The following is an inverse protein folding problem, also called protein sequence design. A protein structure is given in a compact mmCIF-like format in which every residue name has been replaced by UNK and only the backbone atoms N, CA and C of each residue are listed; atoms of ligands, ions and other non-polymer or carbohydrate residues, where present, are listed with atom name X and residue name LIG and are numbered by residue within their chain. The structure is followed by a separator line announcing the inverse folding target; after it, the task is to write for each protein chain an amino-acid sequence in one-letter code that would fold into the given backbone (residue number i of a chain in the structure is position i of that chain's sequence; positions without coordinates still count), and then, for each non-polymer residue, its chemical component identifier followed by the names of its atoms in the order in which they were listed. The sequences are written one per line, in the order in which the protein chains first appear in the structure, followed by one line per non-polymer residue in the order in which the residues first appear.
data_IF_963342097398
#
_entry.id   IF_963342097398
#
_cell.length_a   1.000
_cell.length_b   1.000
_cell.length_c   1.000
_cell.angle_alpha   90.00
_cell.angle_beta   90.00
_cell.angle_gamma   90.00
#
_symmetry.space_group_name_H-M   'P 1'
#
loop_
_entity.id
_entity.type
_entity.pdbx_description
1 polymer ?
#
# COMPACT_ATOMS: atom_id res chain seq x y z
N UNK A 1 -74.94 20.42 -30.98
CA UNK A 1 -74.25 19.07 -30.23
C UNK A 1 -72.67 19.80 -30.73
N UNK A 2 -72.25 20.84 -29.54
CA UNK A 2 -70.56 21.05 -29.71
C UNK A 2 -69.92 20.05 -28.87
N UNK A 3 -69.46 19.52 -29.61
CA UNK A 3 -67.81 18.65 -28.88
C UNK A 3 -67.37 19.86 -28.29
N UNK A 4 -67.03 19.44 -26.71
CA UNK A 4 -66.15 19.70 -26.04
C UNK A 4 -64.70 19.12 -26.09
N UNK A 5 -64.04 20.54 -27.04
CA UNK A 5 -62.52 20.19 -27.02
C UNK A 5 -62.50 20.04 -25.77
N UNK A 6 -61.31 18.82 -25.52
CA UNK A 6 -60.36 18.77 -24.45
C UNK A 6 -59.76 19.87 -24.03
N UNK A 7 -59.76 20.24 -22.15
CA UNK A 7 -58.90 21.29 -22.14
C UNK A 7 -57.77 21.44 -22.63
N UNK A 8 -56.87 22.65 -22.85
CA UNK A 8 -55.68 22.54 -23.20
C UNK A 8 -54.65 21.95 -22.18
N UNK A 9 -53.47 21.46 -22.53
CA UNK A 9 -52.56 20.93 -21.65
C UNK A 9 -52.02 21.77 -20.43
N UNK A 10 -51.94 22.95 -20.90
CA UNK A 10 -51.40 24.06 -20.14
C UNK A 10 -52.32 24.33 -18.16
N UNK A 11 -54.10 23.88 -18.82
CA UNK A 11 -55.14 24.28 -18.13
C UNK A 11 -54.88 22.93 -17.23
N UNK A 12 -55.00 21.57 -17.60
CA UNK A 12 -54.55 20.41 -16.89
C UNK A 12 -53.55 20.48 -15.71
N UNK A 13 -51.82 20.96 -16.66
CA UNK A 13 -50.99 20.77 -15.71
C UNK A 13 -51.02 21.87 -14.61
N UNK A 14 -51.82 22.85 -14.69
CA UNK A 14 -51.98 23.78 -13.31
C UNK A 14 -53.26 23.17 -12.49
N UNK A 15 -54.39 22.51 -13.18
CA UNK A 15 -54.97 21.70 -12.29
C UNK A 15 -54.52 21.08 -11.34
N UNK A 16 -53.57 20.06 -11.87
CA UNK A 16 -52.73 18.92 -11.04
C UNK A 16 -51.89 19.76 -9.94
N UNK A 17 -51.20 20.52 -10.39
CA UNK A 17 -50.35 21.04 -9.71
C UNK A 17 -51.09 21.77 -8.52
N UNK A 18 -51.60 22.50 -8.74
CA UNK A 18 -52.99 23.12 -7.88
C UNK A 18 -53.29 21.66 -6.48
N UNK A 19 -53.77 20.56 -7.38
CA UNK A 19 -54.12 19.70 -6.71
C UNK A 19 -53.18 18.99 -5.89
N UNK A 20 -51.92 18.75 -6.33
CA UNK A 20 -50.48 18.03 -5.74
C UNK A 20 -50.26 18.73 -4.59
N UNK A 21 -49.79 20.51 -4.69
CA UNK A 21 -49.58 21.59 -3.99
C UNK A 21 -50.27 21.67 -2.76
N UNK A 22 -51.83 21.69 -2.77
CA UNK A 22 -53.15 21.28 -1.79
C UNK A 22 -52.96 20.31 -1.50
N UNK A 23 -53.00 18.89 -1.69
CA UNK A 23 -52.21 17.68 -0.83
C UNK A 23 -51.07 17.45 0.09
N UNK A 24 -49.84 18.72 -0.54
CA UNK A 24 -48.75 18.91 0.46
C UNK A 24 -48.73 19.82 1.42
N UNK A 25 -50.04 21.14 1.03
CA UNK A 25 -49.98 21.68 2.49
C UNK A 25 -51.22 20.94 3.78
N UNK A 26 -51.66 20.02 3.37
CA UNK A 26 -53.06 19.68 4.16
C UNK A 26 -51.50 18.43 5.07
N UNK A 27 -50.61 17.52 4.32
CA UNK A 27 -49.51 16.94 4.96
C UNK A 27 -48.16 17.37 5.38
N UNK A 28 -48.25 19.08 5.97
CA UNK A 28 -47.51 19.90 6.24
C UNK A 28 -45.91 19.19 6.99
N UNK A 29 -46.42 18.28 7.82
CA UNK A 29 -45.95 17.81 8.83
C UNK A 29 -44.95 16.62 8.26
N UNK A 30 -45.44 16.03 7.34
CA UNK A 30 -44.61 14.79 6.96
C UNK A 30 -43.69 15.43 5.57
N UNK A 31 -44.01 16.67 5.10
CA UNK A 31 -43.15 17.54 4.22
C UNK A 31 -42.08 18.43 5.55
N UNK A 32 -42.27 18.73 6.52
CA UNK A 32 -41.25 19.26 7.19
C UNK A 32 -40.10 18.11 7.35
N UNK A 33 -40.81 16.82 7.93
CA UNK A 33 -39.80 15.81 8.51
C UNK A 33 -38.85 15.15 7.58
N UNK A 34 -39.37 15.59 5.71
CA UNK A 34 -38.68 14.80 4.66
C UNK A 34 -37.47 15.61 4.56
N UNK A 35 -37.51 17.20 4.50
CA UNK A 35 -36.67 18.01 4.30
C UNK A 35 -35.89 18.23 5.33
N UNK A 36 -36.30 17.95 7.24
CA UNK A 36 -35.84 17.72 7.79
C UNK A 36 -34.11 17.00 8.13
N UNK A 37 -34.12 15.83 6.95
CA UNK A 37 -33.53 14.45 7.83
C UNK A 37 -32.64 14.83 6.98
N UNK A 38 -32.10 15.29 5.47
CA UNK A 38 -31.02 15.75 4.70
C UNK A 38 -30.09 16.66 6.01
N UNK A 39 -30.73 17.80 6.38
CA UNK A 39 -30.25 18.59 6.95
C UNK A 39 -29.52 18.20 8.36
N UNK A 40 -30.29 17.03 8.97
CA UNK A 40 -29.50 16.34 10.15
C UNK A 40 -28.66 15.38 9.79
N UNK A 41 -28.79 14.56 8.51
CA UNK A 41 -27.98 14.07 8.38
C UNK A 41 -26.20 14.65 7.92
N UNK A 42 -26.64 15.76 7.26
CA UNK A 42 -25.61 16.89 6.92
C UNK A 42 -25.16 17.13 8.07
N UNK A 43 -25.58 17.48 9.30
CA UNK A 43 -24.74 17.85 10.29
C UNK A 43 -24.49 16.51 11.07
N UNK A 44 -25.01 15.73 11.35
CA UNK A 44 -24.51 14.27 11.90
C UNK A 44 -22.87 14.11 11.33
N UNK A 45 -22.92 14.20 9.62
CA UNK A 45 -21.78 14.41 9.27
C UNK A 45 -20.63 14.90 9.57
N UNK A 46 -20.83 16.49 9.87
CA UNK A 46 -20.26 17.84 10.07
C UNK A 46 -19.63 17.29 11.69
N UNK A 47 -20.66 16.76 12.13
CA UNK A 47 -20.21 16.22 14.37
C UNK A 47 -19.13 15.37 13.93
N UNK A 48 -19.57 14.22 13.29
CA UNK A 48 -18.47 12.49 12.98
C UNK A 48 -17.56 13.44 12.67
N UNK A 49 -16.98 14.38 11.89
CA UNK A 49 -16.14 14.86 10.42
C UNK A 49 -15.08 15.86 11.70
N UNK A 50 -15.55 16.51 12.67
CA UNK A 50 -15.38 17.05 14.11
C UNK A 50 -14.96 16.75 14.80
N UNK A 51 -15.58 15.54 15.42
CA UNK A 51 -14.96 14.07 16.09
C UNK A 51 -13.78 14.07 15.92
N UNK A 52 -13.82 13.32 14.76
CA UNK A 52 -12.65 12.73 14.05
C UNK A 52 -11.47 13.40 13.75
N UNK A 53 -11.40 14.35 13.40
CA UNK A 53 -10.18 15.95 13.44
C UNK A 53 -9.86 16.08 15.08
N UNK A 54 -10.78 16.54 16.01
CA UNK A 54 -10.23 16.50 17.30
C UNK A 54 -9.75 15.47 17.92
N UNK A 55 -10.53 14.38 17.79
CA UNK A 55 -9.73 13.17 18.87
C UNK A 55 -8.80 12.31 18.05
N UNK A 56 -9.08 12.37 16.91
CA UNK A 56 -7.98 11.50 16.11
C UNK A 56 -6.83 12.56 15.36
N UNK A 57 -6.87 13.25 14.82
CA UNK A 57 -5.96 13.89 14.15
C UNK A 57 -5.18 14.91 14.83
N UNK A 58 -5.85 15.39 16.02
CA UNK A 58 -5.07 16.12 17.16
C UNK A 58 -3.58 15.17 18.03
N UNK A 59 -4.26 13.81 17.65
CA UNK A 59 -3.66 12.75 18.90
C UNK A 59 -2.76 12.22 18.15
N UNK A 60 -2.79 11.35 17.01
CA UNK A 60 -1.95 10.66 16.00
C UNK A 60 -1.98 11.29 14.21
N UNK A 61 -2.84 12.00 13.68
CA UNK A 61 -2.77 12.16 12.39
C UNK A 61 -2.20 13.14 12.41
N UNK A 62 -1.23 14.33 12.54
CA UNK A 62 -0.22 15.15 12.27
C UNK A 62 1.21 15.21 12.70
N UNK A 63 1.73 16.00 13.02
CA UNK A 63 3.02 16.45 13.07
C UNK A 63 2.60 17.28 14.87
N UNK A 64 3.26 16.68 16.01
CA UNK A 64 3.28 17.01 17.01
C UNK A 64 4.31 18.70 16.71
N UNK A 65 2.98 19.47 17.53
CA UNK A 65 4.02 20.64 17.96
C UNK A 65 3.76 21.18 19.41
N UNK A 66 4.78 22.35 19.96
CA UNK A 66 4.83 23.26 20.92
C UNK A 66 4.00 24.03 20.80
N UNK A 67 3.71 24.89 19.79
CA UNK A 67 3.17 25.79 19.40
C UNK A 67 2.65 26.05 17.81
N UNK A 68 1.35 26.66 17.77
CA UNK A 68 0.89 26.62 16.09
C UNK A 68 1.81 27.41 15.44
N UNK A 69 3.05 27.65 15.67
CA UNK A 69 4.05 27.92 14.57
C UNK A 69 5.32 26.42 14.71
N UNK A 70 5.42 25.96 15.58
CA UNK A 70 6.93 25.14 15.74
C UNK A 70 6.08 23.57 16.28
N UNK A 71 6.10 23.08 15.04
CA UNK A 71 6.05 21.76 14.68
C UNK A 71 7.13 21.21 14.36
N UNK A 72 7.31 19.81 14.86
CA UNK A 72 8.44 18.82 14.31
C UNK A 72 8.75 17.69 14.97
N UNK A 73 9.16 16.47 14.87
CA UNK A 73 9.62 15.65 15.39
C UNK A 73 9.98 15.59 16.54
N UNK A 74 10.34 16.33 17.37
CA UNK A 74 10.72 16.06 18.90
C UNK A 74 9.68 16.67 19.45
N UNK A 75 8.65 17.00 19.35
CA UNK A 75 7.51 17.07 19.81
C UNK A 75 6.49 16.21 19.49
N UNK A 76 6.60 15.06 18.56
CA UNK A 76 5.75 14.32 18.17
C UNK A 76 5.97 12.48 18.42
N UNK A 77 4.82 12.24 18.92
CA UNK A 77 4.94 10.45 19.79
C UNK A 77 5.56 9.90 18.24
N UNK A 78 5.48 8.93 18.42
CA UNK A 78 6.16 7.68 17.37
C UNK A 78 5.19 7.69 16.29
N UNK A 79 3.90 7.81 16.40
CA UNK A 79 2.89 7.68 15.42
C UNK A 79 2.69 9.09 14.53
N UNK A 80 2.86 9.98 15.15
CA UNK A 80 2.59 11.17 14.63
C UNK A 80 3.91 11.61 13.84
N UNK A 81 5.20 11.07 14.28
CA UNK A 81 6.56 11.12 13.40
C UNK A 81 6.18 11.01 12.41
N UNK A 82 5.40 9.80 11.55
CA UNK A 82 5.29 9.75 10.14
C UNK A 82 4.78 10.79 9.57
N UNK A 83 4.34 11.90 10.01
CA UNK A 83 3.55 12.67 9.38
C UNK A 83 4.26 14.20 9.27
N UNK A 84 5.50 14.46 10.41
CA UNK A 84 6.46 15.48 9.67
C UNK A 84 7.21 15.53 8.94
N UNK A 85 7.49 16.69 8.49
CA UNK A 85 8.12 17.23 7.39
C UNK A 85 10.05 16.65 7.55
N UNK A 86 9.99 15.93 6.13
CA UNK A 86 11.41 15.40 6.63
C UNK A 86 11.94 16.12 5.60
N UNK A 87 12.58 16.97 5.51
CA UNK A 87 13.62 17.86 4.10
C UNK A 87 15.02 17.37 3.77
N UNK A 88 15.29 16.77 4.15
CA UNK A 88 16.60 15.92 4.07
C UNK A 88 16.72 14.44 4.52
N UNK A 89 15.81 13.54 3.91
CA UNK A 89 16.04 11.90 4.31
C UNK A 89 17.00 11.24 4.43
N UNK A 90 17.43 10.43 5.84
CA UNK A 90 18.88 10.01 5.74
C UNK A 90 19.01 9.18 4.90
N UNK A 91 20.42 8.75 4.12
CA UNK A 91 20.93 7.76 3.56
C UNK A 91 21.18 6.87 4.08
N UNK A 92 20.39 5.34 3.50
CA UNK A 92 20.63 3.97 3.77
C UNK A 92 21.60 2.86 3.12
N UNK A 93 22.87 2.52 3.31
CA UNK A 93 23.55 1.92 3.01
C UNK A 93 22.35 0.76 2.33
N UNK A 94 22.81 0.26 1.10
CA UNK A 94 22.32 -1.09 0.81
C UNK A 94 22.21 -2.24 0.78
N UNK A 95 21.08 -2.59 1.84
CA UNK A 95 21.55 -4.36 2.02
C UNK A 95 20.52 -4.96 1.31
N UNK A 96 20.85 -6.63 0.99
CA UNK A 96 19.86 -7.60 1.02
C UNK A 96 18.88 -8.07 2.01
N UNK A 97 18.25 -8.69 1.12
CA UNK A 97 16.55 -9.97 2.52
C UNK A 97 17.52 -10.68 2.18
N UNK A 98 17.78 -10.96 3.77
CA UNK A 98 18.11 -12.30 3.95
C UNK A 98 17.45 -12.90 4.83
N UNK A 99 17.33 -14.38 4.89
CA UNK A 99 16.59 -14.99 5.92
C UNK A 99 17.00 -15.17 7.40
N UNK A 100 16.25 -15.08 8.17
CA UNK A 100 16.68 -15.13 9.82
C UNK A 100 17.33 -16.73 10.30
N UNK A 101 18.47 -16.79 10.90
CA UNK A 101 19.10 -17.86 11.34
C UNK A 101 18.37 -19.33 11.00
N UNK A 102 17.06 -19.06 11.80
CA UNK A 102 16.72 -20.10 12.02
C UNK A 102 15.96 -21.12 11.41
N UNK A 103 15.60 -20.02 10.07
CA UNK A 103 14.69 -20.59 8.90
C UNK A 103 15.73 -20.43 7.67
N UNK A 104 16.88 -20.42 7.80
CA UNK A 104 18.09 -20.85 6.72
C UNK A 104 17.64 -22.04 6.30
N UNK A 105 18.29 -21.91 4.98
CA UNK A 105 18.26 -23.83 4.52
C UNK A 105 19.93 -24.55 5.16
N UNK A 106 19.66 -24.84 6.15
CA UNK A 106 21.15 -25.52 7.09
C UNK A 106 21.52 -26.44 5.82
N UNK A 107 22.85 -26.50 5.81
CA UNK A 107 24.00 -27.42 4.91
C UNK A 107 23.98 -28.63 6.13
N UNK A 108 23.69 -29.68 6.58
CA UNK A 108 23.46 -31.07 7.25
C UNK A 108 24.24 -30.54 8.59
N UNK A 109 24.59 -29.56 9.44
CA UNK A 109 25.06 -29.35 10.60
C UNK A 109 24.17 -28.71 11.47
N UNK A 110 23.91 -28.84 12.53
CA UNK A 110 22.75 -28.45 13.57
C UNK A 110 24.01 -26.89 14.31
N UNK A 111 23.86 -25.87 13.49
CA UNK A 111 24.38 -24.83 14.43
C UNK A 111 23.75 -23.33 14.04
N UNK A 112 23.28 -22.43 14.84
CA UNK A 112 23.46 -21.18 15.06
C UNK A 112 23.87 -20.38 14.40
N UNK A 113 24.81 -21.01 13.17
CA UNK A 113 25.79 -20.23 12.42
C UNK A 113 25.30 -21.29 10.70
N UNK A 114 24.41 -20.95 10.51
CA UNK A 114 23.55 -21.59 9.34
C UNK A 114 23.84 -20.33 8.25
N UNK A 115 24.91 -20.94 7.01
CA UNK A 115 25.54 -19.52 6.25
C UNK A 115 23.86 -19.03 4.75
N UNK A 116 24.14 -18.01 5.00
CA UNK A 116 23.35 -17.57 3.61
C UNK A 116 23.82 -18.52 2.33
N UNK A 117 23.06 -19.06 1.96
CA UNK A 117 22.76 -19.86 0.80
C UNK A 117 22.24 -19.29 -0.41
N UNK A 118 23.19 -19.04 -1.19
CA UNK A 118 22.93 -18.73 -2.85
C UNK A 118 22.72 -19.83 -3.74
N UNK A 119 21.56 -20.41 -4.40
CA UNK A 119 21.68 -20.59 -5.88
C UNK A 119 22.45 -20.59 -6.86
N UNK A 120 22.66 -21.40 -7.66
CA UNK A 120 23.28 -20.36 -8.95
C UNK A 120 23.44 -21.18 -10.38
N UNK A 121 22.66 -21.07 -11.69
CA UNK A 121 22.94 -21.86 -12.46
C UNK A 121 23.17 -21.63 -13.91
N UNK A 122 23.67 -21.65 -15.08
CA UNK A 122 23.42 -20.99 -16.11
C UNK A 122 24.42 -21.76 -17.35
N UNK A 123 24.86 -21.74 -18.39
CA UNK A 123 25.04 -22.36 -19.86
C UNK A 123 26.83 -22.85 -19.57
N UNK A 124 27.19 -22.12 -18.79
CA UNK A 124 28.68 -21.92 -18.15
C UNK A 124 29.10 -22.49 -16.94
N UNK A 125 29.27 -23.40 -16.30
CA UNK A 125 29.39 -23.93 -15.16
C UNK A 125 30.53 -22.98 -14.43
N UNK A 126 31.47 -23.55 -15.16
CA UNK A 126 33.22 -22.39 -14.67
C UNK A 126 33.22 -21.15 -14.88
N UNK A 127 32.30 -20.10 -15.00
CA UNK A 127 32.40 -19.13 -15.66
C UNK A 127 30.72 -18.42 -14.07
N UNK A 128 29.86 -19.23 -14.27
CA UNK A 128 29.43 -19.31 -13.25
C UNK A 128 30.04 -19.07 -11.81
N UNK A 129 30.24 -19.88 -11.78
CA UNK A 129 31.24 -20.32 -10.37
C UNK A 129 32.76 -18.86 -9.88
N UNK A 130 33.07 -18.63 -11.00
CA UNK A 130 34.01 -17.46 -10.79
C UNK A 130 32.93 -15.83 -10.61
N UNK A 131 31.75 -16.09 -11.46
CA UNK A 131 30.70 -14.51 -10.94
C UNK A 131 30.16 -14.93 -9.42
N UNK A 132 29.69 -15.98 -8.85
CA UNK A 132 29.39 -16.01 -8.20
C UNK A 132 30.56 -15.59 -6.87
N UNK A 133 31.88 -15.81 -7.10
CA UNK A 133 32.61 -16.03 -6.35
C UNK A 133 33.27 -14.58 -6.11
N UNK A 134 33.36 -13.77 -7.16
CA UNK A 134 33.52 -12.33 -7.26
C UNK A 134 32.17 -11.64 -6.47
N UNK A 135 31.08 -12.18 -6.25
CA UNK A 135 29.59 -11.66 -5.47
C UNK A 135 30.42 -10.98 -4.28
N UNK A 136 31.05 -11.42 -3.59
CA UNK A 136 31.69 -11.07 -1.99
C UNK A 136 32.95 -11.18 -1.63
N UNK A 137 33.88 -10.90 -1.05
CA UNK A 137 34.96 -10.79 -0.73
C UNK A 137 35.82 -10.71 0.77
N UNK A 138 36.53 -11.70 1.34
CA UNK A 138 37.07 -11.86 2.69
C UNK A 138 37.56 -10.58 3.11
N UNK A 139 37.37 -9.16 2.59
CA UNK A 139 37.77 -8.37 3.40
C UNK A 139 37.28 -8.13 5.01
N UNK A 140 38.04 -8.19 6.08
CA UNK A 140 37.45 -7.60 7.65
C UNK A 140 38.39 -6.64 7.87
N UNK A 141 38.60 -6.01 7.16
CA UNK A 141 38.61 -4.28 7.26
C UNK A 141 37.96 -3.20 6.83
N UNK A 142 37.16 -2.84 7.64
CA UNK A 142 36.47 -1.49 7.54
C UNK A 142 37.53 -0.49 6.64
N UNK A 143 38.35 -0.69 5.99
CA UNK A 143 38.83 0.21 5.39
C UNK A 143 37.87 1.09 4.32
N UNK A 144 37.00 2.16 4.59
CA UNK A 144 35.96 2.49 3.35
C UNK A 144 34.49 2.54 3.83
N UNK A 145 34.12 3.09 3.01
CA UNK A 145 32.26 3.08 2.54
C UNK A 145 31.79 1.62 2.62
N UNK A 146 31.05 1.64 4.18
CA UNK A 146 30.32 0.45 4.02
C UNK A 146 29.47 -0.25 2.63
N UNK A 147 29.25 0.51 1.75
CA UNK A 147 28.71 -0.06 0.87
C UNK A 147 29.76 -0.76 -0.04
N UNK A 148 31.20 -0.78 0.37
CA UNK A 148 31.68 -1.96 -0.77
C UNK A 148 32.01 -3.10 0.06
N UNK A 149 31.04 -3.24 0.80
CA UNK A 149 30.54 -4.79 1.68
C UNK A 149 29.32 -5.27 1.72
N UNK A 150 29.10 -6.32 1.72
CA UNK A 150 27.92 -6.99 1.06
C UNK A 150 27.29 -7.45 2.06
N UNK A 151 26.33 -5.96 2.65
CA UNK A 151 25.41 -6.47 3.87
C UNK A 151 23.67 -6.79 3.69
N UNK A 152 23.53 -7.80 4.75
CA UNK A 152 22.30 -8.23 4.65
C UNK A 152 21.20 -8.29 5.57
N UNK A 153 19.79 -8.03 5.98
CA UNK A 153 19.22 -8.19 7.20
C UNK A 153 18.05 -8.76 6.92
N UNK A 154 17.49 -9.28 7.98
CA UNK A 154 16.28 -10.28 8.31
C UNK A 154 15.47 -9.59 8.68
N UNK A 155 15.06 -8.83 8.95
CA UNK A 155 14.03 -7.55 8.92
C UNK A 155 12.72 -7.53 8.23
N UNK A 156 12.40 -7.28 8.23
CA UNK A 156 11.19 -6.99 7.39
C UNK A 156 11.19 -5.57 6.51
N UNK A 157 10.95 -5.43 5.42
CA UNK A 157 10.81 -4.35 4.93
C UNK A 157 10.07 -3.37 4.93
N UNK A 158 10.64 -1.98 5.13
CA UNK A 158 9.51 -0.74 5.41
C UNK A 158 8.83 -0.77 4.04
N UNK A 159 7.53 0.20 4.26
CA UNK A 159 7.00 0.69 3.32
C UNK A 159 7.33 2.03 2.55
N UNK A 160 8.57 2.71 3.87
CA UNK A 160 9.35 4.04 3.09
C UNK A 160 11.00 3.72 3.49
N UNK A 161 11.83 4.37 2.44
CA UNK A 161 12.83 3.97 2.87
C UNK A 161 13.25 5.47 4.18
N UNK A 162 12.06 6.18 4.89
CA UNK A 162 12.45 7.35 5.57
C UNK A 162 12.96 6.85 7.22
N UNK A 163 12.86 5.39 6.91
CA UNK A 163 13.14 4.49 8.45
C UNK A 163 13.50 3.75 8.36
N UNK A 164 14.54 2.94 7.52
CA UNK A 164 14.58 1.61 7.10
C UNK A 164 14.66 0.57 8.83
N UNK A 165 13.82 -0.07 8.96
CA UNK A 165 13.55 -1.43 9.86
C UNK A 165 15.02 -2.13 9.97
N UNK A 166 15.75 -2.36 9.00
CA UNK A 166 16.78 -2.99 9.29
C UNK A 166 17.82 -2.13 9.99
N UNK A 167 17.73 -1.29 10.37
CA UNK A 167 18.91 -0.44 11.14
C UNK A 167 18.43 0.07 12.31
N UNK A 168 17.02 -0.10 12.48
CA UNK A 168 16.26 0.81 13.53
C UNK A 168 15.71 -0.80 14.89
N UNK A 169 15.91 -1.53 14.40
CA UNK A 169 15.32 -2.71 14.72
C UNK A 169 16.52 -3.45 15.57
N UNK A 170 16.37 -4.15 17.09
CA UNK A 170 17.11 -5.11 17.31
C UNK A 170 17.79 -6.11 16.71
N UNK A 171 17.83 -6.58 15.55
CA UNK A 171 18.37 -7.42 14.81
C UNK A 171 19.50 -6.74 14.26
N UNK A 172 20.72 -8.41 14.49
CA UNK A 172 21.94 -7.76 13.59
C UNK A 172 22.00 -7.48 12.29
N UNK A 173 22.80 -6.65 11.62
CA UNK A 173 23.02 -6.62 10.03
C UNK A 173 24.17 -7.68 9.96
N UNK A 174 24.05 -8.43 8.76
CA UNK A 174 24.93 -9.79 8.59
C UNK A 174 26.01 -9.16 7.42
N UNK A 175 27.45 -9.12 7.95
CA UNK A 175 27.91 -9.12 6.59
C UNK A 175 28.34 -10.43 5.85
N UNK A 176 28.23 -10.58 4.61
CA UNK A 176 27.91 -11.71 3.60
C UNK A 176 29.89 -11.96 2.92
N UNK A 177 29.91 -12.78 4.04
CA UNK A 177 31.79 -13.19 3.52
C UNK A 177 31.75 -14.97 2.61
N UNK A 178 33.25 -14.95 2.22
CA UNK A 178 33.21 -16.55 2.07
C UNK A 178 33.71 -17.07 2.99
N UNK A 179 34.39 -16.43 3.48
CA UNK A 179 34.95 -17.19 5.46
C UNK A 179 34.67 -16.12 6.11
N UNK A 180 33.99 -16.52 7.40
CA UNK A 180 33.82 -15.89 8.55
C UNK A 180 35.08 -16.50 9.78
N UNK A 181 36.00 -15.06 10.39
CA UNK A 181 36.66 -15.30 11.13
C UNK A 181 36.12 -14.73 12.36
N UNK A 182 36.73 -14.67 13.82
CA UNK A 182 36.29 -14.68 15.14
C UNK A 182 36.39 -13.39 15.66
N UNK A 183 37.10 -12.47 14.78
CA UNK A 183 36.69 -11.06 15.10
C UNK A 183 35.92 -10.62 13.61
N UNK A 184 35.37 -11.44 12.81
CA UNK A 184 34.43 -10.60 12.29
C UNK A 184 33.51 -9.56 12.44
N UNK A 185 32.67 -9.83 13.90
CA UNK A 185 31.74 -9.01 14.24
C UNK A 185 32.36 -7.91 14.60
N UNK A 186 31.59 -7.01 14.62
CA UNK A 186 31.68 -5.70 15.36
C UNK A 186 30.06 -5.24 15.64
N UNK A 187 30.34 -3.89 15.54
CA UNK A 187 29.27 -2.77 16.34
C UNK A 187 29.28 -1.13 15.25
N UNK A 188 29.00 -0.81 14.77
CA UNK A 188 28.98 0.28 13.97
C UNK A 188 27.85 1.30 14.99
N UNK A 189 28.37 2.56 15.13
CA UNK A 189 27.22 3.84 15.94
C UNK A 189 26.53 4.24 14.24
N UNK A 190 25.33 3.82 14.26
CA UNK A 190 24.76 4.72 13.16
C UNK A 190 23.95 6.26 13.74
N UNK A 191 24.30 7.41 12.79
CA UNK A 191 24.34 8.43 12.90
C UNK A 191 23.08 8.99 12.20
N UNK A 192 21.77 9.24 12.82
CA UNK A 192 20.32 9.27 12.60
C UNK A 192 19.90 10.86 13.52
N UNK A 193 20.42 11.73 13.04
CA UNK A 193 20.64 13.18 13.38
C UNK A 193 18.90 13.29 14.19
N UNK A 194 18.55 13.88 15.61
CA UNK A 194 19.26 13.61 16.59
C UNK A 194 20.46 12.51 17.44
N UNK A 195 19.86 11.52 16.99
CA UNK A 195 20.11 10.08 17.86
C UNK A 195 21.32 9.00 16.99
N UNK A 196 22.31 8.60 17.76
CA UNK A 196 23.50 7.81 17.76
C UNK A 196 23.11 6.48 17.89
N UNK A 197 23.08 4.91 17.17
CA UNK A 197 22.64 3.84 18.64
C UNK A 197 23.44 3.10 17.83
N UNK A 198 24.11 2.02 18.90
CA UNK A 198 24.59 1.19 18.21
C UNK A 198 24.06 0.09 17.67
N UNK A 199 24.80 -0.70 16.60
CA UNK A 199 24.14 -1.81 15.45
C UNK A 199 24.93 -2.62 15.59
N UNK A 200 24.68 -4.09 16.09
CA UNK A 200 25.80 -5.26 16.03
C UNK A 200 25.50 -5.77 14.21
N UNK A 201 27.13 -5.84 13.49
CA UNK A 201 26.91 -6.33 12.07
C UNK A 201 27.89 -7.73 12.90
N UNK A 202 27.29 -8.85 12.45
CA UNK A 202 27.70 -10.22 12.58
C UNK A 202 28.17 -10.41 11.42
N UNK A 203 29.40 -11.48 10.84
CA UNK A 203 29.44 -12.22 9.90
C UNK A 203 28.82 -13.85 9.58
N UNK A 204 28.42 -13.57 8.28
CA UNK A 204 27.90 -14.83 7.69
C UNK A 204 28.36 -15.30 6.39
N UNK A 205 29.15 -16.62 6.67
CA UNK A 205 29.30 -17.41 5.23
C UNK A 205 28.08 -17.67 4.26
N UNK A 206 28.73 -16.62 3.13
CA UNK A 206 27.84 -16.90 1.56
C UNK A 206 28.21 -18.38 1.52
N UNK A 207 27.26 -18.95 1.19
CA UNK A 207 27.11 -20.57 0.51
C UNK A 207 26.42 -20.18 -0.96
N UNK A 208 27.90 -20.52 -1.87
CA UNK A 208 27.42 -20.92 -3.29
C UNK A 208 26.94 -21.97 -3.59
N UNK A 209 25.50 -22.42 -4.21
CA UNK A 209 25.40 -23.78 -4.73
C UNK A 209 25.12 -23.89 -6.34
N UNK A 210 25.84 -24.45 -7.23
CA UNK A 210 25.37 -25.03 -8.36
C UNK A 210 23.84 -25.99 -8.62
N UNK A 211 23.29 -25.57 -9.72
CA UNK A 211 22.23 -26.34 -9.96
C UNK A 211 22.53 -26.56 -11.37
N UNK A 212 22.23 -27.63 -12.08
CA UNK A 212 22.06 -28.06 -13.61
C UNK A 212 21.03 -27.30 -14.56
N UNK A 213 20.09 -27.03 -13.71
CA UNK A 213 18.94 -26.03 -14.93
C UNK A 213 18.16 -24.93 -13.83
N UNK A 214 17.74 -24.02 -14.40
CA UNK A 214 16.49 -23.16 -13.65
C UNK A 214 15.49 -23.45 -12.97
N UNK A 215 14.87 -24.95 -13.46
CA UNK A 215 13.78 -26.04 -12.71
C UNK A 215 14.52 -26.32 -11.87
N UNK A 216 15.64 -26.94 -11.90
CA UNK A 216 16.20 -27.36 -10.58
C UNK A 216 16.16 -26.39 -9.43
N UNK A 217 16.64 -24.52 -9.66
CA UNK A 217 16.64 -24.00 -8.72
C UNK A 217 14.86 -23.50 -8.51
N UNK A 218 14.26 -23.38 -9.21
CA UNK A 218 13.07 -22.95 -9.18
C UNK A 218 12.11 -24.04 -8.02
N UNK A 219 12.17 -25.70 -8.19
CA UNK A 219 11.95 -26.63 -7.56
C UNK A 219 12.95 -26.39 -6.16
N UNK A 220 13.70 -25.81 -5.53
CA UNK A 220 14.64 -26.15 -4.48
C UNK A 220 14.21 -25.08 -3.85
N UNK A 221 13.90 -23.67 -4.47
CA UNK A 221 13.54 -22.48 -3.36
C UNK A 221 12.19 -22.63 -3.66
N UNK A 222 11.28 -23.57 -4.05
CA UNK A 222 9.81 -23.83 -3.96
C UNK A 222 9.86 -24.81 -2.54
N UNK A 223 10.41 -25.93 -3.03
CA UNK A 223 11.11 -26.96 -1.53
C UNK A 223 11.19 -26.19 -0.03
N UNK A 224 12.19 -24.88 -0.25
CA UNK A 224 12.51 -24.22 0.73
C UNK A 224 11.07 -23.53 1.42
N UNK A 225 10.43 -23.12 0.97
CA UNK A 225 9.18 -22.17 0.78
C UNK A 225 8.19 -23.19 1.67
N UNK A 226 8.03 -22.65 3.00
CA UNK A 226 6.90 -23.10 3.69
C UNK A 226 5.48 -24.07 3.41
N UNK A 227 5.19 -23.78 1.90
CA UNK A 227 3.92 -24.06 1.54
C UNK A 227 4.39 -25.25 0.52
N UNK A 228 5.71 -25.22 0.14
CA UNK A 228 6.33 -26.50 -1.09
C UNK A 228 6.91 -27.38 -0.49
N UNK A 229 7.00 -27.71 1.40
CA UNK A 229 7.66 -29.18 1.51
C UNK A 229 5.99 -29.80 2.25
N UNK A 230 6.35 -31.06 2.25
CA UNK A 230 5.20 -31.93 3.07
C UNK A 230 5.58 -31.38 4.84
N UNK A 231 6.32 -31.03 5.09
CA UNK A 231 7.21 -30.96 6.95
C UNK A 231 6.26 -29.42 7.33
N UNK A 232 5.83 -28.67 6.40
CA UNK A 232 5.70 -27.42 6.54
C UNK A 232 6.98 -26.54 7.27
N UNK A 233 7.93 -26.76 7.10
CA UNK A 233 9.12 -25.86 7.75
C UNK A 233 9.70 -25.19 6.92
N UNK A 234 10.29 -23.87 7.30
CA UNK A 234 10.89 -23.26 6.51
C UNK A 234 12.19 -23.25 6.17
N UNK A 235 12.61 -23.76 5.33
CA UNK A 235 14.32 -23.90 5.01
C UNK A 235 14.68 -22.73 3.30
N UNK A 236 14.60 -21.67 3.66
CA UNK A 236 14.77 -20.67 2.54
C UNK A 236 15.97 -19.98 2.29
N UNK A 237 16.30 -19.92 1.22
CA UNK A 237 17.69 -19.69 0.37
C UNK A 237 17.76 -17.86 0.43
N UNK A 238 18.64 -17.18 0.50
CA UNK A 238 18.76 -15.74 0.01
C UNK A 238 18.27 -15.26 -1.08
N UNK A 239 18.87 -15.45 -2.06
CA UNK A 239 18.47 -15.05 -3.47
C UNK A 239 18.68 -16.74 -4.24
N UNK A 240 18.95 -16.51 -5.64
CA UNK A 240 19.53 -17.31 -6.59
C UNK A 240 19.64 -16.06 -8.05
N UNK A 241 20.90 -17.09 -8.34
CA UNK A 241 20.93 -16.26 -10.02
C UNK A 241 20.98 -16.95 -11.14
N UNK A 242 20.58 -16.85 -12.31
CA UNK A 242 20.85 -17.70 -13.63
C UNK A 242 21.29 -16.78 -14.31
N UNK A 243 22.50 -17.13 -15.09
CA UNK A 243 23.77 -16.19 -15.85
C UNK A 243 23.30 -16.52 -16.97
N UNK A 244 22.24 -17.72 -17.46
CA UNK A 244 21.78 -17.79 -18.57
C UNK A 244 23.43 -18.23 -19.66
N UNK A 245 22.80 -17.04 -20.70
CA UNK A 245 24.30 -17.00 -21.91
C UNK A 245 25.53 -15.95 -22.17
N UNK A 246 25.44 -15.85 -20.42
CA UNK A 246 26.12 -14.61 -20.15
C UNK A 246 27.84 -14.90 -20.73
N UNK A 247 28.57 -13.91 -21.21
CA UNK A 247 29.94 -14.16 -21.87
C UNK A 247 30.50 -13.09 -21.75
N UNK A 248 31.74 -12.69 -22.18
CA UNK A 248 32.94 -11.77 -21.71
C UNK A 248 32.10 -10.07 -22.82
N UNK A 249 31.09 -10.69 -23.60
CA UNK A 249 30.50 -9.21 -24.51
C UNK A 249 28.93 -8.94 -23.69
N UNK A 250 28.42 -9.56 -23.65
CA UNK A 250 27.30 -10.05 -22.81
C UNK A 250 27.06 -10.39 -21.70
N UNK A 251 25.74 -9.81 -20.87
CA UNK A 251 25.44 -9.89 -19.02
C UNK A 251 23.94 -10.52 -19.31
N UNK A 252 23.56 -11.71 -19.04
CA UNK A 252 22.23 -11.76 -19.66
C UNK A 252 22.13 -12.56 -17.95
N UNK A 253 21.50 -12.20 -17.26
CA UNK A 253 21.26 -12.90 -15.50
C UNK A 253 19.63 -12.72 -15.17
N UNK A 254 19.22 -13.18 -14.74
CA UNK A 254 17.99 -13.69 -13.60
C UNK A 254 18.04 -13.30 -12.18
N UNK A 255 17.65 -12.36 -11.59
CA UNK A 255 17.78 -13.01 -10.20
C UNK A 255 16.48 -13.49 -9.73
N UNK A 256 16.45 -14.20 -9.18
CA UNK A 256 15.59 -14.86 -8.27
C UNK A 256 15.37 -14.38 -6.66
N UNK A 257 14.51 -13.93 -6.12
CA UNK A 257 14.07 -13.28 -5.07
C UNK A 257 12.84 -13.51 -4.28
N UNK A 258 12.62 -13.44 -2.69
CA UNK A 258 11.62 -13.71 -2.29
C UNK A 258 10.83 -12.40 -1.98
N UNK A 259 9.55 -12.78 -2.94
CA UNK A 259 8.59 -11.94 -3.47
C UNK A 259 7.19 -12.09 -2.08
N UNK A 260 7.51 -12.65 -1.30
CA UNK A 260 6.51 -12.92 0.06
C UNK A 260 6.70 -11.78 1.01
N UNK A 261 7.83 -10.33 0.85
CA UNK A 261 8.02 -9.42 1.67
C UNK A 261 7.39 -8.59 1.19
N UNK A 262 6.77 -8.34 -0.36
CA UNK A 262 6.04 -7.29 -0.83
C UNK A 262 4.72 -7.38 0.40
N UNK A 263 4.40 -8.17 0.77
CA UNK A 263 2.85 -8.54 1.40
C UNK A 263 1.92 -7.55 1.01
N UNK A 264 1.85 -7.22 -0.30
CA UNK A 264 1.10 -6.60 -1.24
C UNK A 264 -0.39 -6.98 -1.47
N UNK A 265 -1.28 -5.94 -0.45
CA UNK A 265 -2.60 -6.03 -0.39
C UNK A 265 -3.17 -4.83 -1.31
N UNK A 266 -4.72 -5.12 -1.52
CA UNK A 266 -5.46 -4.03 -2.22
C UNK A 266 -5.82 -2.69 -1.49
N UNK A 267 -5.50 -2.94 0.06
CA UNK A 267 -5.41 -1.63 1.06
C UNK A 267 -4.21 -0.91 1.38
N UNK A 268 -3.35 -1.62 0.92
CA UNK A 268 -1.83 -1.30 1.61
C UNK A 268 -0.85 -1.34 0.23
N UNK A 269 -0.03 -0.13 0.59
CA UNK A 269 1.07 -0.06 -0.65
C UNK A 269 2.34 -1.02 -0.37
N UNK A 270 2.64 -1.67 -1.15
CA UNK A 270 3.70 -2.77 -1.19
C UNK A 270 5.41 -2.29 -0.47
N UNK A 271 5.78 -3.01 0.11
CA UNK A 271 7.01 -2.31 0.63
C UNK A 271 8.24 -2.44 -0.09
N UNK A 272 9.03 -1.66 -0.26
CA UNK A 272 10.12 -1.76 -0.39
C UNK A 272 11.27 -2.72 -0.64
N UNK A 273 11.24 -3.90 -1.55
CA UNK A 273 12.24 -5.15 -1.51
C UNK A 273 13.38 -4.42 -1.84
N UNK A 274 14.39 -5.23 -1.20
CA UNK A 274 15.97 -5.03 -1.36
C UNK A 274 16.76 -5.74 -2.82
N UNK A 275 15.38 -5.75 -3.63
CA UNK A 275 16.47 -6.52 -4.98
C UNK A 275 17.48 -5.49 -5.73
N UNK A 276 17.71 -4.05 -5.41
CA UNK A 276 19.01 -3.39 -6.28
C UNK A 276 20.11 -3.83 -5.77
N UNK A 277 20.50 -3.99 -4.27
CA UNK A 277 21.71 -4.76 -4.06
C UNK A 277 21.88 -6.39 -4.45
N UNK A 278 20.75 -6.81 -4.76
CA UNK A 278 21.04 -8.48 -5.51
C UNK A 278 21.57 -8.05 -6.98
N UNK A 279 21.14 -7.01 -7.75
CA UNK A 279 21.28 -6.60 -8.91
C UNK A 279 23.05 -6.11 -8.86
N UNK A 280 22.91 -5.49 -8.15
CA UNK A 280 24.51 -4.76 -8.05
C UNK A 280 25.64 -5.64 -7.75
N UNK A 281 25.79 -6.40 -6.66
CA UNK A 281 26.48 -7.76 -6.71
C UNK A 281 26.57 -8.31 -8.22
N UNK A 282 25.44 -8.75 -8.87
CA UNK A 282 25.96 -9.12 -10.16
C UNK A 282 26.55 -8.46 -11.34
N UNK A 283 26.29 -7.30 -11.12
CA UNK A 283 26.56 -5.82 -12.16
C UNK A 283 28.31 -6.04 -11.87
N UNK A 284 28.61 -5.86 -10.80
CA UNK A 284 29.93 -5.81 -10.26
C UNK A 284 30.75 -7.02 -10.11
N UNK A 285 30.41 -8.48 -10.39
CA UNK A 285 30.56 -9.79 -10.46
C UNK A 285 31.23 -9.69 -11.65
N UNK A 286 30.53 -9.24 -12.61
CA UNK A 286 30.96 -9.41 -13.90
C UNK A 286 31.73 -8.41 -14.58
N UNK A 287 31.67 -7.02 -13.79
CA UNK A 287 32.55 -6.04 -14.32
C UNK A 287 34.16 -6.62 -13.23
N UNK A 288 34.01 -6.98 -12.55
CA UNK A 288 35.44 -7.33 -11.68
C UNK A 288 35.99 -8.96 -13.02
N UNK A 289 35.04 -9.27 -13.15
CA UNK A 289 35.97 -10.70 -14.15
C UNK A 289 35.98 -10.27 -15.67
N UNK A 290 35.88 -8.63 -16.09
CA UNK A 290 35.96 -8.32 -17.26
C UNK A 290 37.23 -7.20 -17.28
N UNK A 291 37.24 -6.70 -16.12
CA UNK A 291 37.97 -5.88 -16.01
C UNK A 291 39.32 -5.43 -15.03
N UNK A 292 38.70 -6.93 -14.32
CA UNK A 292 39.98 -7.49 -12.34
C UNK A 292 39.05 -6.17 -11.74
N UNK A 293 39.52 -6.86 -10.87
CA UNK A 293 39.13 -6.54 -8.87
C UNK A 293 38.96 -4.89 -8.66
N UNK A 294 39.63 -4.34 -9.25
CA UNK A 294 40.32 -2.86 -8.85
C UNK A 294 38.62 -2.23 -9.73
N UNK A 295 37.76 -2.90 -10.58
CA UNK A 295 36.65 -2.06 -11.57
C UNK A 295 35.21 -2.41 -10.53
N UNK A 296 34.81 -1.68 -9.78
CA UNK A 296 33.48 -1.68 -8.92
C UNK A 296 33.05 -0.81 -9.41
N UNK A 297 31.21 -0.82 -9.19
CA UNK A 297 30.11 -0.30 -9.63
C UNK A 297 29.73 -0.03 -8.15
N UNK A 298 30.29 1.24 -7.47
CA UNK A 298 29.89 1.29 -5.99
C UNK A 298 28.34 1.90 -5.98
N UNK A 299 27.64 0.91 -4.94
CA UNK A 299 25.76 1.53 -4.92
C UNK A 299 26.35 1.70 -3.61
N UNK A 300 26.59 2.76 -3.14
CA UNK A 300 26.50 3.63 -1.95
C UNK A 300 25.61 3.78 -1.11
N UNK A 301 24.87 4.23 -1.37
CA UNK A 301 22.98 4.44 -0.22
C UNK A 301 21.92 4.26 -1.45
N UNK A 302 20.75 4.39 -0.52
CA UNK A 302 19.20 4.28 -0.91
C UNK A 302 18.92 5.62 -0.36
N UNK A 303 18.14 6.56 -0.51
CA UNK A 303 17.46 7.41 0.04
C UNK A 303 16.03 7.82 -0.54
N UNK A 304 15.14 8.53 0.40
CA UNK A 304 14.07 8.65 0.08
C UNK A 304 13.90 10.12 -0.59
N UNK A 305 12.92 10.78 -1.06
CA UNK A 305 12.86 12.06 -1.47
C UNK A 305 12.56 12.54 -0.40
N UNK A 306 12.06 14.23 -0.32
CA UNK A 306 12.22 15.54 0.54
C UNK A 306 10.82 14.71 0.74
N UNK A 307 10.34 14.85 1.88
CA UNK A 307 8.67 15.12 1.92
C UNK A 307 8.21 16.37 2.96
N UNK A 308 7.17 17.29 2.44
CA UNK A 308 6.60 18.18 3.34
C UNK A 308 6.39 17.61 5.01
N UNK A 309 5.40 18.31 5.62
CA UNK A 309 4.72 18.04 6.51
C UNK A 309 2.85 17.71 5.92
N UNK A 310 2.54 16.60 6.33
CA UNK A 310 0.83 15.43 5.90
C UNK A 310 0.40 16.10 6.98
N UNK A 311 -0.74 15.92 6.79
CA UNK A 311 -2.65 15.55 7.93
C UNK A 311 -2.88 14.69 7.30
N UNK A 312 -3.46 13.41 8.11
CA UNK A 312 -4.03 12.42 8.09
C UNK A 312 -5.79 13.06 7.83
N UNK A 313 -6.02 13.09 6.75
CA UNK A 313 -7.17 13.65 5.87
C UNK A 313 -8.36 12.76 5.27
N UNK A 314 -8.82 11.73 6.36
CA UNK A 314 -9.86 11.32 5.96
C UNK A 314 -11.15 12.05 5.91
N UNK A 315 -11.81 11.94 4.75
CA UNK A 315 -12.80 12.90 4.11
C UNK A 315 -14.25 11.88 4.81
N UNK A 316 -14.78 12.24 5.54
CA UNK A 316 -16.00 11.25 5.72
C UNK A 316 -16.78 10.83 5.37
N UNK A 317 -17.34 12.37 4.37
CA UNK A 317 -18.60 13.01 3.78
C UNK A 317 -18.08 11.97 2.57
N UNK A 318 -16.91 11.84 1.87
CA UNK A 318 -16.79 10.95 0.81
C UNK A 318 -16.92 9.26 0.56
N UNK A 319 -16.62 8.87 2.14
CA UNK A 319 -16.72 7.64 2.09
C UNK A 319 -18.05 7.26 2.07
N UNK A 320 -18.83 8.02 3.31
CA UNK A 320 -20.32 7.62 3.67
C UNK A 320 -21.45 8.33 2.96
N UNK A 321 -20.71 9.14 2.32
CA UNK A 321 -21.62 10.31 1.27
C UNK A 321 -22.58 9.98 0.52
N UNK A 322 -22.38 8.52 -0.65
CA UNK A 322 -23.35 8.12 -1.71
C UNK A 322 -24.28 7.20 -0.44
N UNK A 323 -23.78 6.47 0.61
CA UNK A 323 -24.87 5.99 1.54
C UNK A 323 -25.85 6.73 1.63
N UNK A 324 -25.70 8.01 2.58
CA UNK A 324 -26.62 9.12 2.90
C UNK A 324 -27.31 9.42 1.97
N UNK A 325 -26.52 9.80 0.41
CA UNK A 325 -27.33 10.12 -0.32
C UNK A 325 -28.56 9.25 -1.46
N UNK A 326 -28.20 8.33 -1.00
CA UNK A 326 -28.96 7.09 -1.59
C UNK A 326 -30.51 6.77 -0.74
N UNK A 327 -30.03 6.96 0.43
CA UNK A 327 -31.22 6.91 1.53
C UNK A 327 -32.13 8.42 1.59
N UNK A 328 -31.63 9.37 1.19
CA UNK A 328 -31.98 10.86 1.03
C UNK A 328 -33.16 10.48 -0.35
N UNK A 329 -32.82 9.86 -1.51
CA UNK A 329 -33.26 9.68 -2.70
C UNK A 329 -34.76 8.62 -1.99
N UNK A 330 -34.09 7.56 -1.45
CA UNK A 330 -35.15 6.19 -1.29
C UNK A 330 -36.31 6.64 -0.51
N UNK A 331 -35.88 7.86 0.72
CA UNK A 331 -37.21 8.52 1.01
C UNK A 331 -38.25 9.29 0.40
N UNK A 332 -37.94 9.96 -1.02
CA UNK A 332 -39.13 10.16 -1.42
C UNK A 332 -40.19 9.30 -2.22
N UNK A 333 -39.49 8.28 -2.70
CA UNK A 333 -40.17 6.72 -2.73
C UNK A 333 -41.48 6.61 -2.40
N UNK A 334 -41.25 6.37 -0.80
CA UNK A 334 -42.86 6.59 -0.33
C UNK A 334 -43.83 7.48 -0.28
N UNK A 335 -43.01 8.79 -0.58
CA UNK A 335 -44.19 9.47 -0.70
C UNK A 335 -44.38 9.71 -2.22
N UNK A 336 -43.96 9.16 -3.03
CA UNK A 336 -44.69 9.20 -4.58
C UNK A 336 -45.72 8.24 -4.76
N UNK A 337 -45.23 6.97 -3.81
CA UNK A 337 -46.03 5.87 -3.76
C UNK A 337 -47.76 6.16 -2.95
N UNK A 338 -47.41 6.51 -1.99
CA UNK A 338 -48.59 6.84 -1.23
C UNK A 338 -49.24 7.74 -1.96
N UNK A 339 -49.20 8.72 -2.36
CA UNK A 339 -50.10 9.61 -3.27
C UNK A 339 -50.29 8.81 -4.31
N UNK A 340 -49.82 8.52 -5.38
CA UNK A 340 -50.37 7.58 -6.15
C UNK A 340 -51.57 6.20 -6.01
N UNK A 341 -50.83 5.64 -4.64
CA UNK A 341 -51.90 4.15 -4.21
C UNK A 341 -53.25 5.30 -3.55
N UNK A 342 -52.87 6.19 -2.90
CA UNK A 342 -54.30 7.24 -2.53
C UNK A 342 -54.70 7.94 -3.70
N UNK A 343 -54.43 8.46 -4.41
CA UNK A 343 -55.43 8.66 -5.99
C UNK A 343 -56.00 7.46 -6.17
N UNK A 344 -55.40 6.20 -6.43
CA UNK A 344 -56.17 5.15 -6.99
C UNK A 344 -57.29 4.50 -5.86
N UNK A 345 -56.59 4.38 -4.50
CA UNK A 345 -58.27 4.06 -3.62
C UNK A 345 -59.46 4.81 -3.27
N UNK A 346 -58.83 6.22 -3.47
CA UNK A 346 -59.99 7.22 -3.49
C UNK A 346 -60.59 7.28 -4.89
N UNK A 347 -60.37 7.07 -5.60
CA UNK A 347 -60.59 6.60 -7.35
C UNK A 347 -60.87 8.50 -8.03
N UNK A 348 -59.57 9.07 -7.22
CA UNK A 348 -59.64 10.36 -7.50
C UNK A 348 -58.80 10.38 -9.20
N UNK A 349 -58.23 9.40 -9.79
CA UNK A 349 -57.98 9.38 -10.87
C UNK A 349 -59.01 8.97 -12.38
N UNK A 350 -60.02 8.03 -11.68
CA UNK A 350 -61.23 8.02 -12.38
C UNK A 350 -61.83 9.33 -12.54
N UNK A 351 -62.43 9.65 -11.31
CA UNK A 351 -63.03 11.45 -11.18
C UNK A 351 -62.16 12.54 -12.67
N UNK A 352 -60.87 12.16 -12.16
CA UNK A 352 -60.09 13.39 -12.91
C UNK A 352 -60.27 13.11 -14.46
N UNK A 353 -60.31 11.66 -15.08
CA UNK A 353 -60.79 10.72 -16.37
C UNK A 353 -62.22 11.92 -16.71
N UNK A 354 -63.07 11.77 -15.61
CA UNK A 354 -64.87 12.26 -15.93
C UNK A 354 -64.56 13.44 -16.19
N UNK A 355 -63.76 14.05 -15.64
CA UNK A 355 -63.60 15.68 -16.10
C UNK A 355 -63.03 15.94 -17.56
N UNK A 356 -62.56 15.37 -18.20
CA UNK A 356 -61.51 15.28 -19.42
C UNK A 356 -60.26 15.60 -19.39
N UNK A 357 -59.58 14.83 -17.90
CA UNK A 357 -58.02 14.93 -18.26
C UNK A 357 -57.89 13.67 -18.87
N UNK A 358 -56.85 13.31 -20.05
CA UNK A 358 -56.36 12.21 -20.72
C UNK A 358 -55.37 11.56 -19.56
N UNK A 359 -55.04 10.39 -20.14
CA UNK A 359 -54.44 9.73 -19.36
C UNK A 359 -52.70 9.73 -19.47
N UNK A 360 -52.37 10.15 -20.74
CA UNK A 360 -51.09 10.66 -21.38
C UNK A 360 -50.50 12.01 -20.77
N UNK A 361 -51.57 13.15 -20.18
CA UNK A 361 -51.19 14.35 -20.17
C UNK A 361 -51.42 14.08 -18.31
N UNK A 362 -51.65 13.65 -17.44
CA UNK A 362 -51.91 12.72 -15.76
C UNK A 362 -50.02 12.46 -15.83
N UNK A 363 -49.80 11.15 -16.69
CA UNK A 363 -48.56 10.32 -16.42
C UNK A 363 -47.82 11.71 -16.82
N UNK A 364 -47.61 12.53 -17.44
CA UNK A 364 -46.15 13.45 -17.93
C UNK A 364 -46.26 14.95 -16.62
N UNK A 365 -47.23 15.22 -16.18
CA UNK A 365 -47.57 15.82 -15.49
C UNK A 365 -47.29 15.34 -14.19
N UNK A 366 -47.75 14.31 -13.79
CA UNK A 366 -47.23 13.71 -12.68
C UNK A 366 -45.93 13.49 -12.37
N UNK A 367 -45.51 12.95 -13.38
CA UNK A 367 -43.32 12.27 -13.45
C UNK A 367 -43.04 13.87 -13.27
N UNK A 368 -43.29 15.04 -14.37
CA UNK A 368 -42.61 16.12 -14.26
C UNK A 368 -42.90 16.58 -12.76
N UNK A 369 -43.59 16.65 -12.31
CA UNK A 369 -43.96 17.15 -10.43
C UNK A 369 -43.24 16.04 -9.54
N UNK A 370 -42.93 15.18 -9.89
CA UNK A 370 -42.24 14.26 -8.79
C UNK A 370 -40.39 14.00 -9.07
N UNK A 371 -40.24 14.37 -10.46
CA UNK A 371 -39.06 15.28 -10.86
C UNK A 371 -38.42 16.27 -10.17
N UNK A 372 -39.55 17.39 -10.30
CA UNK A 372 -38.72 18.33 -9.11
C UNK A 372 -39.02 18.43 -8.09
N UNK A 373 -39.49 17.18 -7.21
CA UNK A 373 -39.03 17.55 -6.37
C UNK A 373 -38.44 16.33 -5.21
N UNK A 374 -37.92 15.63 -6.58
CA UNK A 374 -36.57 14.86 -6.33
C UNK A 374 -35.34 15.86 -6.66
#
# INVERSE_FOLDING_TARGET
MADSSPASFLTQANALLRKNLVFQKRNIWSNVRLITIPFFLCLLLLVVQMLFDTQFNDVHGQCGCLNAKTCGLRYSTSEQAAFCAIPNPPQWTPLLQIVAPQYRAASQYPSHASPATFLFTGNNQSLGKILMGNMYSNSSKLDGDLANNVFGSSSLPAYTNYMDASFISDLPIYNIQHECSQNSSFSILIHQSPLAFPKEINCVQGLNLWRNSSSDVNNELFRGYRKGNPDEKINEYAAAFDFQNTNMNNLNVNVWYNSTYKNDTVVRPMALIRVPRLVNMASNAYLEFLKGSETKMLFEYVKEMPKPETKLNLDIASLIGPLFFTWVILLLFPVILTTLVYEKQQRLRIMMKMHGLGDAPYWIVSYTYFLLIS
#
